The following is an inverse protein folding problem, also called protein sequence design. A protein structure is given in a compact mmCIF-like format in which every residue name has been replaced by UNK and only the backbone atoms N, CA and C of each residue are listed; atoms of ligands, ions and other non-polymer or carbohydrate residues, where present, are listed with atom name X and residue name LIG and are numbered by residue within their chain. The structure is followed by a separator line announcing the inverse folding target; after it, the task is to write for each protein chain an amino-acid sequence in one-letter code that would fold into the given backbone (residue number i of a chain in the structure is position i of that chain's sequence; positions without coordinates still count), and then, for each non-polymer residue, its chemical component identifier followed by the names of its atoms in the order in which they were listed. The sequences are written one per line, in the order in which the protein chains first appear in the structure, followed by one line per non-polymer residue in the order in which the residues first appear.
data_IF_639911605902
#
_entry.id   IF_639911605902
#
_cell.length_a   1.000
_cell.length_b   1.000
_cell.length_c   1.000
_cell.angle_alpha   90.00
_cell.angle_beta   90.00
_cell.angle_gamma   90.00
#
_symmetry.space_group_name_H-M   'P 1'
#
loop_
_entity.id
_entity.type
_entity.pdbx_description
1 polymer ?
#
# COMPACT_ATOMS: atom_id res chain seq x y z
N UNK A 1 -12.26 -11.68 19.91
CA UNK A 1 -11.26 -11.41 18.47
C UNK A 1 -10.93 -10.27 18.90
N UNK A 2 -9.43 -10.15 18.75
CA UNK A 2 -8.34 -8.79 18.91
C UNK A 2 -8.54 -8.29 17.58
N UNK A 3 -8.33 -6.82 17.33
CA UNK A 3 -8.18 -6.12 15.91
C UNK A 3 -6.77 -6.35 15.77
N UNK A 4 -6.52 -6.37 13.91
CA UNK A 4 -5.65 -6.68 13.57
C UNK A 4 -4.14 -5.70 14.09
N UNK A 5 -4.37 -4.26 14.32
CA UNK A 5 -3.38 -3.65 15.08
C UNK A 5 -2.92 -4.35 16.88
N UNK A 6 -4.10 -5.09 17.44
CA UNK A 6 -3.33 -5.49 18.58
C UNK A 6 -3.05 -7.15 18.49
N UNK A 7 -2.86 -8.13 17.50
CA UNK A 7 -2.37 -8.84 17.20
C UNK A 7 -1.18 -7.92 15.97
N UNK A 8 -0.09 -8.03 16.54
CA UNK A 8 1.16 -6.98 16.58
C UNK A 8 2.01 -7.99 15.77
N UNK A 9 1.83 -8.28 14.19
CA UNK A 9 2.74 -9.02 13.26
C UNK A 9 2.26 -8.87 11.61
N UNK A 10 1.96 -7.63 11.50
CA UNK A 10 2.85 -7.98 10.02
C UNK A 10 4.47 -8.30 10.05
N UNK A 11 4.11 -9.37 9.38
CA UNK A 11 5.08 -10.24 9.85
C UNK A 11 4.55 -11.60 9.55
N UNK A 12 4.05 -12.13 9.44
CA UNK A 12 3.54 -13.78 9.89
C UNK A 12 3.53 -14.19 8.50
N UNK A 13 2.95 -13.65 7.72
CA UNK A 13 2.79 -14.48 6.04
C UNK A 13 3.91 -13.82 5.30
N UNK A 14 4.34 -13.33 5.45
CA UNK A 14 5.69 -12.88 4.88
C UNK A 14 6.88 -13.59 5.36
N UNK A 15 7.01 -13.96 6.47
CA UNK A 15 8.30 -14.39 7.48
C UNK A 15 7.67 -16.43 7.08
N UNK A 16 6.88 -16.90 7.07
CA UNK A 16 6.44 -18.11 6.55
C UNK A 16 7.31 -18.87 4.87
N UNK A 17 6.92 -17.79 4.14
CA UNK A 17 7.46 -18.05 3.01
C UNK A 17 9.20 -17.73 2.34
N UNK A 18 9.31 -16.65 3.19
CA UNK A 18 10.83 -16.31 3.41
C UNK A 18 11.70 -17.13 4.46
N UNK A 19 11.06 -18.05 4.82
CA UNK A 19 11.85 -19.32 5.99
C UNK A 19 11.96 -20.61 5.11
N UNK A 20 11.03 -20.43 4.33
CA UNK A 20 10.98 -21.43 3.04
C UNK A 20 12.63 -21.29 1.65
N UNK A 21 12.70 -19.67 1.70
CA UNK A 21 14.06 -19.40 1.15
C UNK A 21 14.95 -20.12 1.69
N UNK A 22 15.39 -19.44 3.46
CA UNK A 22 16.37 -19.76 4.12
C UNK A 22 16.37 -21.12 4.29
N UNK A 23 15.50 -21.84 3.99
CA UNK A 23 15.52 -23.35 4.26
C UNK A 23 15.92 -24.13 3.00
N UNK A 24 15.88 -23.51 2.30
CA UNK A 24 16.22 -24.35 0.51
C UNK A 24 14.84 -25.31 0.34
N UNK A 25 13.98 -25.00 0.83
CA UNK A 25 12.84 -25.62 0.40
C UNK A 25 11.69 -24.91 -1.19
N UNK A 26 12.25 -23.68 -1.50
CA UNK A 26 12.27 -22.92 -2.58
C UNK A 26 12.72 -22.16 -2.97
N UNK A 27 12.98 -21.15 -4.29
CA UNK A 27 14.42 -20.70 -4.87
C UNK A 27 13.72 -19.23 -4.86
N UNK A 28 12.47 -19.34 -5.03
CA UNK A 28 11.92 -17.49 -4.66
C UNK A 28 10.68 -17.43 -4.40
N UNK A 29 10.41 -16.18 -3.63
CA UNK A 29 9.47 -15.57 -2.71
C UNK A 29 8.56 -14.73 -3.51
N UNK A 30 7.30 -14.66 -3.99
CA UNK A 30 6.69 -13.53 -4.63
C UNK A 30 5.70 -12.89 -3.80
N UNK A 31 5.33 -11.77 -3.83
CA UNK A 31 4.68 -10.89 -2.55
C UNK A 31 4.00 -9.65 -3.23
N UNK A 32 3.16 -9.03 -2.96
CA UNK A 32 3.10 -7.64 -2.60
C UNK A 32 4.13 -7.30 -2.19
N UNK A 33 4.53 -6.29 -2.73
CA UNK A 33 5.68 -5.25 -2.34
C UNK A 33 5.45 -4.42 -0.73
N UNK A 34 4.02 -3.93 -0.80
CA UNK A 34 3.61 -3.32 0.63
C UNK A 34 3.52 -4.11 1.59
N UNK A 35 3.19 -5.47 1.71
CA UNK A 35 3.12 -6.28 2.73
C UNK A 35 4.89 -6.90 3.16
N UNK A 36 5.57 -6.51 2.58
CA UNK A 36 6.94 -6.41 3.11
C UNK A 36 7.21 -5.69 4.05
N UNK A 37 8.38 -5.79 5.01
CA UNK A 37 8.83 -5.24 6.10
C UNK A 37 10.01 -4.25 4.73
N UNK A 38 10.13 -2.28 5.46
CA UNK A 38 11.11 -1.91 5.15
C UNK A 38 12.71 -2.72 4.89
N UNK A 39 13.06 -3.52 5.62
CA UNK A 39 14.31 -4.64 5.70
C UNK A 39 14.08 -5.78 5.55
N UNK A 40 14.81 -6.32 4.47
CA UNK A 40 14.48 -7.89 3.87
C UNK A 40 15.29 -8.28 4.94
N UNK A 41 15.15 -9.99 5.65
CA UNK A 41 15.73 -10.42 6.09
C UNK A 41 17.20 -11.21 5.98
N UNK A 42 18.06 -10.64 6.76
CA UNK A 42 19.80 -11.51 6.26
C UNK A 42 19.42 -12.29 5.18
N UNK A 43 20.56 -12.32 4.62
CA UNK A 43 20.62 -13.40 3.36
C UNK A 43 19.74 -13.34 2.42
N UNK A 44 18.51 -12.96 2.50
CA UNK A 44 17.26 -12.75 1.51
C UNK A 44 17.46 -11.40 0.43
N UNK A 45 17.10 -11.10 -0.86
CA UNK A 45 17.48 -9.92 -1.59
C UNK A 45 15.80 -9.64 -1.99
N UNK A 46 15.48 -8.42 -2.58
CA UNK A 46 14.59 -7.85 -3.45
C UNK A 46 15.55 -8.11 -5.15
N UNK A 47 15.18 -9.55 -5.62
CA UNK A 47 15.70 -10.18 -6.43
C UNK A 47 15.15 -9.65 -7.98
N UNK A 48 13.70 -9.10 -7.67
CA UNK A 48 13.09 -8.15 -9.28
C UNK A 48 11.18 -8.06 -8.92
N UNK A 49 10.98 -7.12 -9.30
CA UNK A 49 9.44 -6.16 -9.54
C UNK A 49 9.01 -6.27 -10.89
N UNK A 50 7.76 -6.19 -10.77
CA UNK A 50 6.77 -6.18 -11.83
C UNK A 50 6.31 -5.20 -12.39
N UNK A 51 5.77 -4.58 -13.71
CA UNK A 51 5.55 -3.49 -14.06
C UNK A 51 4.28 -3.39 -12.85
N UNK A 52 4.45 -2.07 -12.35
CA UNK A 52 3.19 -1.15 -11.24
C UNK A 52 2.14 -1.53 -12.01
N UNK A 53 0.91 -2.07 -11.43
CA UNK A 53 -0.27 -1.70 -11.43
C UNK A 53 -1.02 -0.36 -10.84
N UNK A 54 -2.50 0.13 -11.22
CA UNK A 54 -3.00 1.15 -10.63
C UNK A 54 -2.37 1.16 -9.37
N UNK A 55 -1.86 2.15 -8.23
CA UNK A 55 -1.22 2.11 -7.35
C UNK A 55 -2.61 2.72 -6.17
N UNK A 56 -3.52 3.34 -6.33
CA UNK A 56 -4.77 3.96 -5.57
C UNK A 56 -5.38 2.96 -4.87
N UNK A 57 -5.75 3.89 -3.93
CA UNK A 57 -6.92 3.23 -3.25
C UNK A 57 -8.47 3.28 -3.75
N UNK A 58 -8.98 2.60 -3.57
CA UNK A 58 -10.67 3.03 -4.57
C UNK A 58 -11.59 2.72 -2.96
N UNK A 59 -12.94 3.61 -2.85
CA UNK A 59 -14.11 3.55 -2.31
C UNK A 59 -15.10 2.57 -3.20
N UNK A 60 -14.88 1.19 -2.60
CA UNK A 60 -16.01 0.29 -3.62
C UNK A 60 -17.36 0.53 -2.86
N UNK A 61 -17.93 0.53 -4.02
CA UNK A 61 -20.27 0.32 -3.45
C UNK A 61 -20.43 -0.40 -4.20
N UNK A 62 -21.75 -0.92 -3.85
CA UNK A 62 -22.75 -1.34 -4.65
C UNK A 62 -22.97 -0.73 -6.29
N UNK A 63 -23.24 -0.99 -6.89
CA UNK A 63 -23.72 -0.13 -8.10
C UNK A 63 -24.71 0.88 -8.40
N UNK A 64 -25.62 0.62 -7.38
CA UNK A 64 -26.92 1.64 -7.00
C UNK A 64 -25.99 2.31 -5.84
N UNK A 65 -24.63 2.18 -5.57
CA UNK A 65 -24.76 2.85 -4.10
C UNK A 65 -23.92 4.30 -4.62
N UNK A 66 -23.66 5.02 -3.43
CA UNK A 66 -22.53 6.26 -3.81
C UNK A 66 -21.56 6.12 -4.95
N UNK A 67 -21.43 7.12 -5.63
CA UNK A 67 -20.11 7.61 -6.61
C UNK A 67 -18.82 7.97 -6.43
N UNK A 68 -18.78 8.58 -4.92
CA UNK A 68 -17.58 9.52 -4.54
C UNK A 68 -17.79 9.24 -3.14
N UNK A 69 -16.49 9.36 -2.54
CA UNK A 69 -16.98 9.72 -0.99
C UNK A 69 -17.89 11.09 -0.09
N UNK A 70 -17.91 11.92 -1.41
CA UNK A 70 -18.56 13.09 -1.03
C UNK A 70 -20.44 12.84 -0.93
N UNK A 71 -20.66 11.83 -1.29
CA UNK A 71 -22.29 11.39 -1.99
C UNK A 71 -22.26 10.48 -0.76
N UNK A 72 -21.36 9.92 -0.06
CA UNK A 72 -21.81 9.09 1.25
C UNK A 72 -22.72 9.74 2.26
N UNK A 73 -23.57 9.49 2.72
CA UNK A 73 -24.72 9.37 3.15
C UNK A 73 -23.80 9.99 4.83
N UNK A 74 -24.24 10.75 5.47
CA UNK A 74 -23.96 11.11 6.65
C UNK A 74 -23.90 9.69 7.82
N UNK A 75 -22.37 9.86 8.66
CA UNK A 75 -22.61 8.54 9.07
C UNK A 75 -22.14 6.88 8.68
N UNK A 76 -21.92 6.94 7.29
CA UNK A 76 -22.01 5.48 6.53
C UNK A 76 -20.96 4.88 7.05
N UNK A 77 -21.21 3.95 7.25
CA UNK A 77 -20.34 2.61 7.71
C UNK A 77 -19.40 2.09 6.53
N UNK A 78 -18.22 2.35 6.51
CA UNK A 78 -17.32 2.16 5.89
C UNK A 78 -16.12 0.98 6.41
N UNK A 79 -15.77 -0.27 5.68
CA UNK A 79 -15.49 -0.99 6.22
C UNK A 79 -13.58 -0.86 5.52
N UNK A 80 -12.42 -0.74 6.55
CA UNK A 80 -11.27 -1.35 6.15
C UNK A 80 -10.67 -1.34 7.67
N UNK A 81 -9.87 -2.29 7.49
CA UNK A 81 -8.53 -2.41 8.60
C UNK A 81 -7.28 -1.51 8.82
N UNK A 82 -7.03 -0.59 7.79
CA UNK A 82 -5.72 -0.10 7.54
C UNK A 82 -5.44 1.42 8.26
N UNK A 83 -5.16 1.79 9.44
CA UNK A 83 -4.83 2.79 10.49
C UNK A 83 -4.74 4.04 9.27
N UNK A 84 -4.02 3.58 8.43
CA UNK A 84 -3.30 4.52 6.94
C UNK A 84 -5.06 5.29 6.69
N UNK A 85 -5.73 3.91 5.91
CA UNK A 85 -6.70 4.59 5.30
C UNK A 85 -7.57 5.23 6.20
N UNK A 86 -8.08 4.40 7.26
CA UNK A 86 -8.61 5.07 8.56
C UNK A 86 -8.19 6.71 8.64
N UNK A 87 -7.31 7.00 8.97
CA UNK A 87 -7.29 8.26 9.34
C UNK A 87 -7.29 9.69 8.40
N UNK A 88 -6.51 8.87 7.29
CA UNK A 88 -6.96 10.07 6.22
C UNK A 88 -8.39 9.94 5.41
N UNK A 89 -9.93 8.79 5.81
CA UNK A 89 -10.21 9.08 5.31
C UNK A 89 -11.32 10.03 6.58
N UNK A 90 -11.17 9.88 7.84
CA UNK A 90 -11.70 10.88 8.52
C UNK A 90 -11.25 12.56 8.47
N UNK A 91 -10.35 12.17 8.22
CA UNK A 91 -9.43 13.72 8.37
C UNK A 91 -10.27 14.67 6.71
N UNK A 92 -11.09 13.99 6.07
CA UNK A 92 -12.01 14.63 5.03
C UNK A 92 -13.87 14.61 5.31
N UNK A 93 -13.94 13.15 6.19
CA UNK A 93 -15.18 12.80 6.30
C UNK A 93 -15.41 12.42 7.50
N UNK A 94 -15.53 13.35 8.76
CA UNK A 94 -15.34 12.96 10.23
C UNK A 94 -16.17 12.53 10.64
N UNK A 95 -17.85 12.26 10.05
CA UNK A 95 -18.52 11.90 10.41
C UNK A 95 -18.91 10.16 10.37
N UNK A 96 -17.99 9.43 9.49
CA UNK A 96 -17.62 8.71 8.88
C UNK A 96 -17.57 7.24 10.11
N UNK A 97 -18.49 6.24 10.45
CA UNK A 97 -18.39 4.82 11.03
C UNK A 97 -17.52 4.00 10.14
N UNK A 98 -16.13 4.18 10.45
CA UNK A 98 -15.28 3.42 9.99
C UNK A 98 -15.09 1.62 11.04
N UNK A 99 -15.22 0.70 10.23
CA UNK A 99 -15.42 -0.55 10.95
C UNK A 99 -14.14 -1.88 10.13
N UNK A 100 -13.81 -1.80 11.41
CA UNK A 100 -12.76 -3.43 10.57
C UNK A 100 -13.45 -4.08 9.75
N UNK A 101 -13.06 -4.37 8.41
CA UNK A 101 -12.97 -5.33 7.94
C UNK A 101 -12.03 -6.08 7.54
N UNK A 102 -12.26 -8.33 7.42
CA UNK A 102 -11.13 -8.87 7.12
C UNK A 102 -11.59 -9.81 6.30
N UNK A 103 -10.77 -10.37 5.34
CA UNK A 103 -10.72 -11.70 4.67
C UNK A 103 -10.00 -11.10 3.63
N UNK A 104 -10.01 -11.79 2.52
CA UNK A 104 -9.13 -12.25 1.18
C UNK A 104 -10.25 -10.63 0.71
N UNK A 105 -9.96 -9.87 -0.77
CA UNK A 105 -10.89 -8.91 -1.60
C UNK A 105 -12.39 -9.34 -1.60
N UNK A 106 -12.32 -10.54 -2.56
CA UNK A 106 -13.44 -11.23 -3.02
C UNK A 106 -14.40 -11.85 -1.59
N UNK A 107 -13.64 -12.12 -0.06
CA UNK A 107 -14.46 -12.14 1.00
C UNK A 107 -14.78 -10.28 1.31
N UNK A 108 -14.14 -9.26 1.26
CA UNK A 108 -14.64 -8.35 1.92
C UNK A 108 -15.93 -7.45 0.70
N UNK A 109 -15.61 -8.07 -0.42
CA UNK A 109 -16.11 -7.86 -1.83
C UNK A 109 -17.80 -8.16 -1.57
N UNK A 110 -17.96 -9.71 -0.89
CA UNK A 110 -18.98 -10.17 -0.51
C UNK A 110 -19.73 -9.43 0.41
N UNK A 111 -19.30 -9.34 1.37
CA UNK A 111 -19.44 -8.14 2.55
C UNK A 111 -19.79 -7.15 2.49
N UNK A 112 -19.68 -6.35 1.30
CA UNK A 112 -20.06 -5.35 1.20
C UNK A 112 -21.62 -5.76 0.54
N UNK A 113 -21.76 -6.57 -0.44
CA UNK A 113 -22.87 -6.84 -1.49
C UNK A 113 -24.00 -7.66 -0.79
N UNK A 114 -23.20 -8.37 0.68
CA UNK A 114 -24.57 -8.52 1.74
C UNK A 114 -25.09 -7.49 2.58
N UNK A 115 -24.52 -6.50 2.37
CA UNK A 115 -24.84 -5.00 3.08
C UNK A 115 -24.65 -4.33 4.43
N UNK A 116 -23.01 -5.68 4.83
CA UNK A 116 -22.87 -5.10 6.26
C UNK A 116 -21.80 -3.83 6.12
N UNK A 117 -21.42 -3.70 5.08
CA UNK A 117 -20.60 -1.74 5.20
C UNK A 117 -21.53 -1.23 3.65
N UNK A 118 -21.71 0.12 3.85
CA UNK A 118 -22.18 0.87 2.74
C UNK A 118 -20.89 1.12 1.89
N UNK A 119 -19.74 1.28 2.01
CA UNK A 119 -18.66 1.16 1.28
C UNK A 119 -17.63 0.48 1.98
N UNK A 120 -16.36 0.06 0.95
CA UNK A 120 -15.70 -0.72 1.64
C UNK A 120 -13.81 0.39 0.82
N UNK A 121 -12.59 -0.06 1.58
CA UNK A 121 -11.29 0.51 1.07
C UNK A 121 -10.55 -0.30 0.39
N UNK A 122 -10.69 -0.46 -0.55
CA UNK A 122 -9.66 -1.84 -1.37
C UNK A 122 -8.40 -0.91 -1.90
N UNK A 123 -7.17 -1.98 -2.35
CA UNK A 123 -6.26 -1.27 -3.15
C UNK A 123 -6.88 -1.81 -4.81
N UNK A 124 -7.02 -0.54 -5.88
CA UNK A 124 -7.60 -0.65 -7.29
C UNK A 124 -6.62 -2.24 -7.55
N UNK A 125 -5.19 -2.47 -7.87
CA UNK A 125 -4.23 -3.06 -8.47
C UNK A 125 -5.46 -5.01 -8.02
N UNK A 126 -5.56 -5.12 -5.97
CA UNK A 126 -6.70 -5.90 -5.55
C UNK A 126 -7.60 -6.26 -6.26
N UNK A 127 -8.74 -5.49 -6.93
CA UNK A 127 -10.06 -5.49 -7.79
C UNK A 127 -9.48 -5.77 -9.02
N UNK A 128 -8.98 -5.28 -9.39
CA UNK A 128 -8.93 -5.39 -10.94
C UNK A 128 -7.82 -6.73 -11.52
N UNK A 129 -6.79 -7.42 -10.76
CA UNK A 129 -6.58 -8.82 -10.81
C UNK A 129 -7.45 -10.37 -10.87
N UNK A 130 -8.73 -9.78 -9.56
CA UNK A 130 -9.13 -10.08 -9.86
C UNK A 130 -11.17 -10.65 -10.17
N UNK A 131 -10.97 -9.27 -10.15
CA UNK A 131 -12.27 -8.89 -11.49
C UNK A 131 -12.33 -8.26 -12.94
N UNK A 132 -12.01 -8.97 -13.91
CA UNK A 132 -12.07 -8.31 -15.36
C UNK A 132 -13.14 -6.84 -15.49
N UNK A 133 -14.07 -7.24 -14.60
CA UNK A 133 -15.54 -6.10 -14.83
C UNK A 133 -16.03 -6.53 -13.26
N UNK A 134 -15.71 -5.39 -12.47
CA UNK A 134 -16.51 -5.24 -11.26
C UNK A 134 -17.68 -4.94 -11.38
N UNK A 135 -18.45 -4.66 -12.53
CA UNK A 135 -19.78 -4.11 -12.41
C UNK A 135 -20.74 -5.47 -12.44
N UNK A 136 -19.92 -6.44 -12.65
CA UNK A 136 -21.08 -8.02 -13.44
C UNK A 136 -21.21 -8.52 -11.86
N UNK A 137 -19.81 -8.05 -10.79
CA UNK A 137 -20.18 -8.78 -9.57
C UNK A 137 -20.97 -7.47 -9.10
N UNK A 138 -21.57 -7.06 -9.20
CA UNK A 138 -22.55 -5.96 -8.60
C UNK A 138 -21.91 -4.80 -7.81
N UNK A 139 -20.40 -4.46 -7.86
CA UNK A 139 -20.15 -3.43 -7.39
C UNK A 139 -19.68 -2.61 -8.47
N UNK A 140 -18.86 -1.29 -8.14
CA UNK A 140 -18.30 -0.20 -8.81
C UNK A 140 -17.68 0.04 -7.73
N UNK A 141 -16.56 1.49 -8.46
CA UNK A 141 -15.74 1.88 -7.31
C UNK A 141 -14.97 3.26 -8.01
N UNK A 142 -14.71 4.00 -6.77
CA UNK A 142 -14.12 5.38 -6.96
C UNK A 142 -12.24 5.41 -7.22
N UNK A 143 -11.94 5.76 -7.70
CA UNK A 143 -10.40 6.05 -7.19
C UNK A 143 -10.26 7.25 -6.45
N UNK A 144 -9.76 7.02 -5.31
CA UNK A 144 -9.32 8.12 -4.27
C UNK A 144 -8.39 8.81 -5.35
N UNK A 145 -7.70 10.35 -5.22
CA UNK A 145 -6.62 10.85 -5.28
C UNK A 145 -5.49 10.61 -4.74
N UNK A 146 -4.49 11.26 -5.02
CA UNK A 146 -3.36 10.60 -4.08
C UNK A 146 -2.72 11.70 -2.89
N UNK A 147 -4.08 13.23 -3.26
CA UNK A 147 -3.23 13.88 -2.55
C UNK A 147 -4.38 14.02 -1.58
N UNK A 148 -5.46 13.24 -1.48
CA UNK A 148 -6.59 12.60 -0.46
C UNK A 148 -6.29 11.84 0.45
N UNK A 149 -5.26 10.55 -0.17
CA UNK A 149 -5.25 9.56 0.39
C UNK A 149 -3.83 8.88 -0.23
N UNK A 150 -2.58 9.25 -0.23
CA UNK A 150 -1.26 8.64 -0.33
C UNK A 150 -1.90 7.39 -0.11
N UNK A 151 -1.12 6.12 -1.18
CA UNK A 151 -0.56 4.74 -1.46
C UNK A 151 -0.12 4.19 -0.03
N UNK A 152 -0.53 2.93 0.11
CA UNK A 152 0.75 2.15 1.04
C UNK A 152 2.09 2.46 -0.34
N UNK A 153 3.12 2.32 0.57
CA UNK A 153 4.28 1.98 -0.13
C UNK A 153 4.54 0.99 -0.76
N UNK A 154 4.85 0.58 -2.00
CA UNK A 154 4.64 -0.63 -2.53
C UNK A 154 3.52 -1.10 -3.22
N UNK A 155 2.21 -0.40 -2.81
CA UNK A 155 1.23 -0.88 -3.80
C UNK A 155 1.32 -0.57 -4.81
N UNK A 156 0.62 -1.91 -5.53
CA UNK A 156 0.71 -2.12 -7.24
C UNK A 156 1.92 -2.81 -7.75
N UNK A 157 2.94 -3.24 -6.78
CA UNK A 157 4.36 -3.96 -7.13
C UNK A 157 4.00 -5.05 -6.45
N UNK A 158 4.43 -6.49 -7.29
CA UNK A 158 4.63 -7.55 -7.11
C UNK A 158 6.26 -7.53 -7.02
N UNK A 159 6.91 -8.16 -5.56
CA UNK A 159 7.89 -8.29 -5.57
C UNK A 159 8.59 -9.90 -5.65
N UNK A 160 9.96 -9.83 -6.14
CA UNK A 160 10.41 -11.58 -5.84
C UNK A 160 12.34 -11.64 -4.95
N UNK A 161 11.61 -12.29 -4.44
CA UNK A 161 12.81 -12.11 -3.00
C UNK A 161 13.51 -13.71 -3.49
N UNK A 162 14.66 -13.83 -3.50
CA UNK A 162 15.62 -14.79 -3.38
C UNK A 162 16.42 -14.72 -2.39
N UNK A 163 17.38 -15.57 -2.21
CA UNK A 163 18.92 -16.54 -1.52
C UNK A 163 19.99 -14.83 -2.17
N UNK A 164 20.54 -14.23 -1.33
CA UNK A 164 21.98 -13.79 -1.84
C UNK A 164 22.69 -14.05 -2.35
N UNK A 165 22.68 -15.67 -2.27
CA UNK A 165 23.75 -16.74 -2.45
C UNK A 165 23.91 -17.01 -3.61
N UNK A 166 22.41 -17.08 -4.15
CA UNK A 166 21.81 -17.84 -5.62
C UNK A 166 21.88 -16.44 -6.52
N UNK A 167 23.45 -16.22 -7.12
CA UNK A 167 23.87 -14.96 -7.88
C UNK A 167 22.91 -14.73 -9.11
N UNK A 168 23.39 -15.95 -9.70
CA UNK A 168 23.03 -16.49 -11.33
C UNK A 168 21.02 -15.95 -11.36
N UNK A 169 20.85 -17.03 -10.30
CA UNK A 169 18.96 -16.29 -10.34
C UNK A 169 18.72 -15.23 -9.93
N UNK A 170 19.29 -14.39 -9.15
CA UNK A 170 19.15 -12.80 -8.42
C UNK A 170 19.64 -12.07 -9.96
N UNK A 171 20.49 -12.10 -10.92
CA UNK A 171 20.98 -11.49 -12.03
C UNK A 171 20.19 -11.41 -12.70
N UNK A 172 19.16 -12.88 -13.29
CA UNK A 172 18.28 -12.74 -13.93
C UNK A 172 16.79 -12.22 -13.57
N UNK A 173 16.80 -12.49 -12.34
CA UNK A 173 15.21 -11.50 -11.97
C UNK A 173 15.37 -10.22 -11.49
N UNK A 174 16.74 -9.48 -12.05
CA UNK A 174 16.97 -8.17 -12.31
C UNK A 174 16.66 -7.85 -13.55
N UNK A 175 17.54 -8.72 -14.38
CA UNK A 175 17.60 -8.04 -15.68
C UNK A 175 15.94 -8.65 -16.42
N UNK A 176 15.15 -9.16 -15.50
CA UNK A 176 13.67 -9.53 -16.08
C UNK A 176 12.69 -8.46 -15.52
N UNK A 177 12.99 -7.41 -14.40
CA UNK A 177 12.19 -6.73 -13.89
C UNK A 177 11.98 -5.33 -14.62
N UNK A 178 10.86 -4.93 -13.82
CA UNK A 178 10.61 -3.41 -14.43
C UNK A 178 11.60 -2.63 -13.96
N UNK A 179 12.67 -1.93 -14.62
CA UNK A 179 13.52 -0.38 -14.31
C UNK A 179 12.85 0.49 -13.47
N UNK A 180 11.50 1.05 -14.29
CA UNK A 180 10.66 2.11 -13.93
C UNK A 180 9.88 1.55 -12.11
N UNK A 181 9.25 0.42 -11.97
CA UNK A 181 8.79 -0.05 -10.44
C UNK A 181 9.91 -0.58 -9.93
N UNK A 182 11.00 -0.59 -10.23
CA UNK A 182 12.36 -0.70 -9.06
C UNK A 182 12.64 0.38 -8.84
N UNK A 183 12.49 1.50 -9.93
CA UNK A 183 13.40 2.95 -9.24
C UNK A 183 12.25 3.37 -8.00
N UNK A 184 11.01 3.08 -8.44
CA UNK A 184 9.90 3.61 -7.37
C UNK A 184 9.79 2.75 -6.36
N UNK A 185 9.78 1.22 -6.12
CA UNK A 185 9.87 0.79 -4.93
C UNK A 185 11.36 0.95 -4.05
N UNK A 186 12.51 1.60 -4.77
CA UNK A 186 13.75 1.79 -3.92
C UNK A 186 13.53 3.39 -3.02
N UNK A 187 12.34 4.23 -3.79
CA UNK A 187 12.56 5.30 -3.01
C UNK A 187 11.49 5.66 -2.16
N UNK A 188 10.03 3.97 -2.64
CA UNK A 188 9.15 4.30 -1.49
C UNK A 188 9.53 3.18 -0.11
N UNK A 189 10.68 2.51 -0.44
CA UNK A 189 10.95 1.76 0.83
C UNK A 189 12.22 2.40 1.65
N UNK A 190 13.18 3.38 0.80
CA UNK A 190 14.07 4.75 1.76
C UNK A 190 13.28 5.12 2.59
N UNK A 191 11.80 5.79 2.00
CA UNK A 191 11.18 6.43 2.59
C UNK A 191 10.61 6.18 3.50
N UNK A 192 9.95 4.84 3.76
CA UNK A 192 9.58 3.94 4.94
C UNK A 192 10.77 3.61 6.34
N UNK A 193 11.69 3.29 5.79
CA UNK A 193 13.03 3.22 6.52
C UNK A 193 13.05 4.40 7.65
N UNK A 194 13.23 5.42 6.79
CA UNK A 194 13.50 6.83 8.06
C UNK A 194 12.41 7.40 8.45
N UNK A 195 11.14 7.03 7.79
CA UNK A 195 10.18 8.03 8.63
C UNK A 195 10.08 7.17 10.12
N UNK A 196 10.53 6.19 10.04
CA UNK A 196 10.91 5.46 11.96
C UNK A 196 9.69 5.35 12.36
N UNK A 197 8.56 5.25 11.84
CA UNK A 197 7.18 4.85 12.18
C UNK A 197 6.71 3.01 11.78
N UNK A 198 6.74 2.52 13.06
CA UNK A 198 6.09 1.01 13.42
C UNK A 198 4.59 1.09 12.44
N UNK A 199 4.25 0.16 12.18
CA UNK A 199 3.14 0.16 11.17
C UNK A 199 1.83 0.81 12.06
N UNK A 200 1.97 1.59 13.36
CA UNK A 200 0.53 2.34 13.73
C UNK A 200 0.63 3.64 13.04
N UNK A 201 1.41 4.03 12.53
CA UNK A 201 1.37 5.38 12.36
C UNK A 201 0.82 5.71 10.74
N UNK A 202 -0.06 6.39 10.66
CA UNK A 202 -1.14 6.33 9.81
C UNK A 202 -0.23 7.25 8.55
N UNK A 203 0.37 6.66 7.73
CA UNK A 203 1.58 7.61 6.79
C UNK A 203 1.05 6.47 5.12
N UNK A 204 1.30 7.00 4.02
CA UNK A 204 1.17 7.10 2.60
C UNK A 204 2.42 7.48 2.35
N UNK A 205 2.60 6.54 1.22
CA UNK A 205 4.10 7.70 0.26
C UNK A 205 3.72 6.53 -1.07
N UNK A 206 4.48 7.78 -2.38
CA UNK A 206 4.53 6.97 -3.89
C UNK A 206 5.48 7.69 -4.60
N UNK A 207 6.26 6.69 -5.18
CA UNK A 207 6.95 7.62 -6.12
C UNK A 207 6.35 6.82 -7.45
N UNK A 208 6.47 8.28 -8.39
CA UNK A 208 6.02 8.24 -9.78
C UNK A 208 7.07 8.88 -10.47
N UNK A 209 7.23 7.60 -11.45
CA UNK A 209 8.46 7.96 -12.40
C UNK A 209 7.92 8.37 -13.65
N UNK A 210 8.24 9.78 -14.51
CA UNK A 210 7.30 10.08 -15.51
C UNK A 210 8.09 9.95 -16.43
N UNK A 211 9.68 9.30 -16.47
CA UNK A 211 10.56 9.12 -17.36
C UNK A 211 11.76 9.77 -17.56
N UNK A 212 12.07 11.16 -16.67
CA UNK A 212 12.64 12.33 -16.69
C UNK A 212 13.53 12.69 -15.17
N UNK A 213 11.83 12.42 -14.33
CA UNK A 213 12.00 12.93 -12.78
C UNK A 213 10.78 11.67 -12.47
N UNK A 214 11.48 11.81 -10.58
CA UNK A 214 10.80 11.05 -10.18
C UNK A 214 10.28 11.93 -8.64
N UNK A 215 8.74 11.94 -9.17
CA UNK A 215 8.22 13.07 -8.08
C UNK A 215 7.75 11.86 -6.91
N UNK A 216 7.58 12.23 -5.78
CA UNK A 216 7.34 11.38 -4.02
C UNK A 216 6.51 12.04 -3.79
N UNK A 217 5.53 11.39 -3.65
CA UNK A 217 4.29 12.45 -2.78
C UNK A 217 4.33 11.34 -1.66
N UNK A 218 4.16 12.39 -0.28
CA UNK A 218 4.46 11.49 0.79
C UNK A 218 2.92 12.23 2.01
N UNK A 219 2.27 11.64 2.90
CA UNK A 219 1.63 11.85 3.64
C UNK A 219 1.39 11.78 4.97
N UNK A 220 1.32 12.20 6.25
CA UNK A 220 0.89 11.35 7.56
C UNK A 220 -0.47 12.57 8.03
N UNK A 221 -0.69 11.67 8.89
CA UNK A 221 -1.96 11.98 9.71
C UNK A 221 -1.98 11.40 10.86
N UNK A 222 -2.76 12.43 12.21
CA UNK A 222 -3.42 12.25 13.09
C UNK A 222 -4.12 10.60 12.63
N UNK A 223 -3.96 9.42 13.90
CA UNK A 223 -4.72 8.36 13.76
C UNK A 223 -6.29 8.31 13.78
N UNK A 224 -7.00 9.79 14.54
CA UNK A 224 -8.06 10.28 14.57
C UNK A 224 -8.39 11.38 13.22
N UNK A 225 -7.34 11.28 12.62
CA UNK A 225 -7.90 12.02 10.98
C UNK A 225 -7.66 13.69 11.38
N UNK A 226 -7.49 14.14 12.98
CA UNK A 226 -7.79 15.91 12.93
C UNK A 226 -6.71 16.54 11.95
N UNK A 227 -5.25 16.10 12.32
CA UNK A 227 -4.22 16.74 11.52
C UNK A 227 -3.87 15.69 10.33
N UNK A 228 -3.39 16.54 8.83
CA UNK A 228 -3.18 15.42 7.78
C UNK A 228 -1.82 16.76 7.56
N UNK A 229 -1.05 16.07 6.77
CA UNK A 229 -0.06 17.01 5.80
C UNK A 229 0.75 15.90 4.99
N UNK A 230 0.58 16.50 3.78
CA UNK A 230 0.74 15.70 2.14
C UNK A 230 2.02 16.42 1.77
N UNK A 231 3.31 15.87 1.37
CA UNK A 231 3.85 16.75 0.59
C UNK A 231 4.86 15.97 -0.48
N UNK A 232 5.23 16.98 -1.41
CA UNK A 232 5.95 16.68 -3.07
C UNK A 232 7.23 16.66 -3.21
N UNK A 233 7.82 15.97 -3.49
CA UNK A 233 9.27 15.93 -3.27
C UNK A 233 9.77 15.60 -4.64
N UNK A 234 10.76 16.18 -5.94
CA UNK A 234 11.14 15.90 -6.62
C UNK A 234 12.92 15.72 -6.62
N UNK A 235 13.23 14.52 -7.29
CA UNK A 235 14.09 14.32 -7.90
C UNK A 235 15.01 13.51 -8.69
N UNK A 236 16.11 13.06 -8.87
CA UNK A 236 16.86 12.05 -10.31
C UNK A 236 16.07 10.87 -9.95
N UNK A 237 15.54 9.82 -10.61
CA UNK A 237 15.38 8.57 -10.96
C UNK A 237 16.43 7.77 -10.68
N UNK A 238 17.47 8.44 -11.22
CA UNK A 238 19.11 7.70 -10.73
C UNK A 238 19.32 7.44 -9.11
N UNK A 239 18.91 8.16 -8.16
CA UNK A 239 19.36 7.98 -6.92
C UNK A 239 17.76 8.44 -6.15
N UNK A 240 16.99 7.15 -6.15
CA UNK A 240 15.83 7.02 -5.49
C UNK A 240 15.60 7.08 -4.55
N UNK A 241 16.73 6.47 -3.88
CA UNK A 241 16.56 6.46 -2.53
C UNK A 241 17.13 7.88 -1.34
N UNK A 242 17.27 8.66 -2.45
CA UNK A 242 17.25 9.93 -1.91
C UNK A 242 16.45 10.39 -1.80
N UNK A 243 15.43 10.36 -2.91
CA UNK A 243 13.90 10.85 -2.84
C UNK A 243 13.18 10.71 -2.05
N UNK A 244 13.64 9.21 -1.82
CA UNK A 244 12.64 8.72 -0.31
C UNK A 244 13.05 9.83 1.14
N UNK A 245 14.27 9.44 1.01
CA UNK A 245 15.07 10.01 2.39
C UNK A 245 14.34 11.51 2.55
N UNK A 246 14.60 12.24 1.39
CA UNK A 246 14.21 13.91 1.26
C UNK A 246 13.15 13.94 1.73
N UNK A 247 12.00 13.06 1.29
CA UNK A 247 10.16 12.92 1.34
C UNK A 247 10.46 12.91 2.76
N UNK A 248 10.84 11.64 3.19
CA UNK A 248 10.75 11.13 4.52
C UNK A 248 11.13 12.57 5.51
N UNK A 249 12.18 13.08 5.31
CA UNK A 249 12.42 14.50 6.61
C UNK A 249 12.07 15.33 6.34
N UNK A 250 11.47 15.97 4.58
CA UNK A 250 10.47 17.14 5.16
C UNK A 250 9.01 16.64 5.75
N UNK A 251 8.81 15.27 5.03
CA UNK A 251 7.15 15.18 5.86
C UNK A 251 7.37 15.08 7.36
N UNK A 252 8.29 14.88 8.43
CA UNK A 252 8.26 14.94 9.96
C UNK A 252 9.18 16.16 10.09
N UNK A 253 9.76 16.93 9.40
CA UNK A 253 10.18 18.44 9.76
C UNK A 253 8.89 18.99 9.87
N UNK A 254 8.94 19.10 11.34
CA UNK A 254 7.79 19.89 12.37
C UNK A 254 6.70 19.04 12.42
N UNK A 255 6.64 17.49 12.20
CA UNK A 255 5.15 16.88 12.84
C UNK A 255 5.60 16.63 14.00
N UNK A 256 5.17 17.24 15.31
CA UNK A 256 5.22 16.43 16.47
C UNK A 256 4.48 15.39 16.20
N UNK A 257 4.72 14.03 16.74
CA UNK A 257 4.39 12.99 17.43
C UNK A 257 3.87 12.85 18.52
#
# INVERSE_FOLDING_TARGET
DKPLYAIGVKGIFEKEVNLALLRNEADIAVHSLKDLPSEISPGLVLAGFSPRDPPYDVLVTRNDGPNDLASLPSGARVGTSSVRRRAFLLNVRRDLAIDVIRGNVDTRVNKLINGQYDAIIVAEAGLTRLFEDPSKVGIKYWRIPLDVLPPAPGQGIVAIVAREKDTDLVDLLTKASDPKSRSEALAERAFLRNVGGGCHVPIGGIAVHDGHNLEFIAGIADIDGRRKRIIRVLGSPDNPENVGIKAANELLAGWSR
#
